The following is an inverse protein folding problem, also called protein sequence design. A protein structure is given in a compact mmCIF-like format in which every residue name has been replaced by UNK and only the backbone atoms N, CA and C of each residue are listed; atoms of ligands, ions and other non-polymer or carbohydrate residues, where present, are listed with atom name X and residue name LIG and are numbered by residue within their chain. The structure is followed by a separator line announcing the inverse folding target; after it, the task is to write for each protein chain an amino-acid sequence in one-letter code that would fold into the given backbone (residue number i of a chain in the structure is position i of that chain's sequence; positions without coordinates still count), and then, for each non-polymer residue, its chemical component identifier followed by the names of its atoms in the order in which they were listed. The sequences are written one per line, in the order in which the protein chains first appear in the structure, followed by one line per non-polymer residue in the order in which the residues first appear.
data_IF_541728110975
#
_entry.id   IF_541728110975
#
_cell.length_a   1.000
_cell.length_b   1.000
_cell.length_c   1.000
_cell.angle_alpha   90.00
_cell.angle_beta   90.00
_cell.angle_gamma   90.00
#
_symmetry.space_group_name_H-M   'P 1'
#
loop_
_entity.id
_entity.type
_entity.pdbx_description
1 polymer ?
#
# COMPACT_ATOMS: atom_id res chain seq x y z
N UNK A 1 -80.76 -17.04 -11.72
CA UNK A 1 -79.71 -17.02 -10.55
C UNK A 1 -77.99 -17.18 -10.87
N UNK A 2 -77.64 -16.50 -11.58
CA UNK A 2 -76.14 -16.94 -11.78
C UNK A 2 -75.30 -17.07 -10.59
N UNK A 3 -74.37 -18.32 -10.12
CA UNK A 3 -73.11 -17.96 -9.21
C UNK A 3 -71.93 -17.57 -9.86
N UNK A 4 -71.33 -16.94 -9.67
CA UNK A 4 -69.82 -16.32 -10.17
C UNK A 4 -68.86 -17.03 -9.10
N UNK A 5 -68.05 -17.80 -9.22
CA UNK A 5 -66.97 -18.16 -8.74
C UNK A 5 -65.70 -17.58 -8.98
N UNK A 6 -65.01 -17.01 -7.22
CA UNK A 6 -63.56 -16.28 -7.62
C UNK A 6 -62.98 -16.75 -7.69
N UNK A 7 -62.04 -16.44 -8.52
CA UNK A 7 -60.74 -17.06 -9.11
C UNK A 7 -59.42 -16.36 -8.16
N UNK A 8 -58.70 -17.58 -6.68
CA UNK A 8 -57.69 -17.44 -6.02
C UNK A 8 -56.83 -16.68 -7.48
N UNK A 9 -56.40 -15.56 -7.42
CA UNK A 9 -54.34 -15.61 -8.55
C UNK A 9 -53.91 -15.70 -7.12
N UNK A 10 -53.33 -16.95 -7.32
CA UNK A 10 -51.87 -17.39 -6.36
C UNK A 10 -50.91 -16.31 -6.90
N UNK A 11 -51.37 -15.14 -6.84
CA UNK A 11 -49.51 -14.40 -7.01
C UNK A 11 -48.29 -14.40 -6.55
N UNK A 12 -47.79 -15.90 -7.26
CA UNK A 12 -46.15 -16.39 -7.22
C UNK A 12 -45.61 -14.45 -6.90
N UNK A 13 -45.43 -14.22 -5.76
CA UNK A 13 -44.29 -13.25 -5.54
C UNK A 13 -43.55 -13.53 -5.68
N UNK A 14 -42.38 -13.62 -6.33
CA UNK A 14 -41.18 -14.08 -6.54
C UNK A 14 -40.35 -12.77 -6.28
N UNK A 15 -40.10 -12.83 -4.66
CA UNK A 15 -39.02 -12.03 -4.34
C UNK A 15 -37.31 -12.07 -4.71
N UNK A 16 -37.45 -11.47 -6.18
CA UNK A 16 -35.96 -11.18 -6.26
C UNK A 16 -35.16 -10.70 -5.62
N UNK A 17 -34.70 -11.22 -4.79
CA UNK A 17 -33.94 -11.04 -3.33
C UNK A 17 -32.37 -10.83 -4.44
N UNK A 18 -32.33 -9.50 -4.84
CA UNK A 18 -30.89 -9.35 -4.91
C UNK A 18 -29.93 -9.41 -4.06
N UNK A 19 -29.20 -10.75 -4.56
CA UNK A 19 -27.94 -11.32 -4.05
C UNK A 19 -27.13 -9.90 -4.43
N UNK A 20 -26.71 -8.96 -3.40
CA UNK A 20 -25.51 -7.84 -3.97
C UNK A 20 -23.98 -8.50 -3.78
N UNK A 21 -23.79 -8.74 -5.36
CA UNK A 21 -22.76 -9.31 -5.06
C UNK A 21 -21.92 -7.77 -5.03
N UNK A 22 -21.35 -7.62 -3.86
CA UNK A 22 -19.86 -6.73 -3.44
C UNK A 22 -19.31 -7.38 -3.97
N UNK A 23 -18.02 -6.40 -5.39
CA UNK A 23 -17.15 -7.05 -5.74
C UNK A 23 -15.93 -6.51 -4.81
N UNK A 24 -14.93 -7.67 -4.93
CA UNK A 24 -13.79 -8.08 -4.13
C UNK A 24 -13.28 -6.39 -4.61
N UNK A 25 -12.63 -5.99 -3.74
CA UNK A 25 -11.39 -4.55 -3.62
C UNK A 25 -10.15 -4.80 -2.66
N UNK A 26 -9.14 -4.01 -3.24
CA UNK A 26 -8.58 -4.05 -2.18
C UNK A 26 -7.82 -2.25 -2.11
N UNK A 27 -7.31 -1.54 -1.26
CA UNK A 27 -6.72 -0.83 -1.24
C UNK A 27 -5.12 -0.62 -0.41
N UNK A 28 -4.25 -0.12 -1.39
CA UNK A 28 -2.90 0.33 -1.51
C UNK A 28 -2.38 1.63 -0.80
N UNK A 29 -1.65 1.03 -0.06
CA UNK A 29 -1.10 1.95 1.26
C UNK A 29 0.01 1.96 1.29
N UNK A 30 0.85 3.07 2.48
CA UNK A 30 2.16 2.82 2.66
C UNK A 30 1.85 3.45 4.42
N UNK A 31 2.99 2.84 5.38
CA UNK A 31 3.47 3.15 6.38
C UNK A 31 4.95 3.49 6.59
N UNK A 32 5.05 4.75 7.59
CA UNK A 32 6.37 4.81 7.66
C UNK A 32 6.27 4.59 9.61
N UNK A 33 7.64 4.04 10.13
CA UNK A 33 8.22 4.13 11.35
C UNK A 33 9.28 4.85 11.00
N UNK A 34 9.70 5.73 12.10
CA UNK A 34 10.53 6.42 12.65
C UNK A 34 10.99 5.89 14.21
N UNK A 35 12.36 4.95 14.07
CA UNK A 35 12.55 4.19 15.72
C UNK A 35 12.84 5.08 16.55
N UNK A 36 12.29 5.19 17.92
CA UNK A 36 12.71 6.26 18.86
C UNK A 36 14.29 6.33 19.37
N UNK A 37 14.43 4.96 19.06
CA UNK A 37 15.95 5.06 19.11
C UNK A 37 16.93 6.14 17.98
N UNK A 38 16.20 6.32 17.16
CA UNK A 38 17.01 7.10 15.79
C UNK A 38 17.79 5.97 15.09
N UNK A 39 17.84 4.57 15.41
CA UNK A 39 18.43 3.92 14.41
C UNK A 39 17.84 3.70 13.08
N UNK A 40 16.42 3.66 12.86
CA UNK A 40 15.55 3.22 11.66
C UNK A 40 14.93 4.39 11.46
N UNK A 41 14.99 4.40 9.79
CA UNK A 41 13.62 4.75 9.15
C UNK A 41 13.35 3.49 8.12
N UNK A 42 12.06 3.56 8.11
CA UNK A 42 11.12 2.56 7.00
C UNK A 42 9.86 2.59 6.32
N UNK A 43 9.89 2.72 5.24
CA UNK A 43 8.33 2.63 4.72
C UNK A 43 8.39 1.57 4.54
N UNK A 44 6.56 1.09 4.77
CA UNK A 44 6.26 -0.56 4.43
C UNK A 44 5.21 -0.16 3.71
N UNK A 45 5.11 -1.42 2.80
CA UNK A 45 3.39 -1.39 2.37
C UNK A 45 2.77 -1.92 3.15
N UNK A 46 1.23 -1.51 2.78
CA UNK A 46 -0.17 -1.59 3.09
C UNK A 46 -1.16 -2.24 1.85
N UNK A 47 -1.82 -3.38 1.99
CA UNK A 47 -2.52 -3.92 1.35
C UNK A 47 -3.83 -4.00 1.99
N UNK A 48 -5.00 -3.70 2.23
CA UNK A 48 -6.35 -3.89 2.91
C UNK A 48 -7.07 -4.84 1.32
N UNK A 49 -7.85 -5.62 1.92
CA UNK A 49 -8.98 -6.59 1.25
C UNK A 49 -10.28 -6.65 1.99
N UNK A 50 -10.66 -6.64 0.76
CA UNK A 50 -12.14 -6.68 1.45
C UNK A 50 -13.00 -7.94 2.01
N UNK A 51 -12.03 -9.06 1.88
CA UNK A 51 -12.03 -10.23 2.49
C UNK A 51 -11.27 -10.53 3.09
N UNK A 52 -10.68 -11.80 4.23
CA UNK A 52 -9.21 -11.50 4.35
C UNK A 52 -8.46 -12.87 3.33
N UNK A 53 -7.27 -12.29 2.74
CA UNK A 53 -6.46 -13.30 2.11
C UNK A 53 -5.16 -13.00 2.66
N UNK A 54 -4.01 -14.27 2.22
CA UNK A 54 -2.86 -13.78 2.21
C UNK A 54 -1.85 -12.84 1.64
N UNK A 55 -2.59 -12.10 0.49
CA UNK A 55 -2.10 -11.10 -0.55
C UNK A 55 -2.04 -9.82 0.78
N UNK A 56 -3.02 -9.89 1.82
CA UNK A 56 -3.21 -8.57 2.51
C UNK A 56 -1.96 -8.01 3.42
N UNK A 57 -1.58 -7.05 3.54
CA UNK A 57 -0.31 -6.64 4.46
C UNK A 57 -0.76 -5.77 5.08
N UNK A 58 -0.78 -6.36 6.02
CA UNK A 58 -1.06 -5.41 7.70
C UNK A 58 -0.11 -4.76 8.33
N UNK A 59 -0.36 -3.61 8.86
CA UNK A 59 0.33 -2.33 9.74
C UNK A 59 0.93 -3.21 10.43
N UNK A 60 2.23 -2.86 10.63
CA UNK A 60 3.18 -3.51 11.65
C UNK A 60 3.25 -2.58 12.64
N UNK A 61 3.36 -3.79 13.77
CA UNK A 61 3.78 -2.63 15.08
C UNK A 61 4.93 -1.66 15.10
N UNK A 62 4.35 -0.31 15.40
CA UNK A 62 5.35 0.76 15.73
C UNK A 62 5.49 1.54 14.53
N UNK A 63 4.69 0.97 13.22
CA UNK A 63 4.17 1.72 12.45
C UNK A 63 3.03 2.68 12.32
N UNK A 64 3.64 4.31 11.06
CA UNK A 64 2.07 4.96 11.27
C UNK A 64 1.71 4.61 9.67
N UNK A 65 0.72 4.74 9.53
CA UNK A 65 0.12 4.50 7.92
C UNK A 65 -0.19 6.01 8.07
N UNK A 66 0.46 6.34 6.52
CA UNK A 66 0.42 7.93 6.15
C UNK A 66 -1.68 8.02 5.27
N UNK A 67 -1.86 9.41 5.61
CA UNK A 67 -3.05 9.46 4.95
C UNK A 67 -2.97 9.49 3.60
N UNK A 68 -4.28 10.00 2.90
CA UNK A 68 -4.29 10.18 1.75
C UNK A 68 -4.49 11.88 1.24
N UNK A 69 -3.26 12.07 0.30
CA UNK A 69 -2.66 13.15 -0.07
C UNK A 69 -1.41 13.48 0.15
N UNK A 70 -0.78 14.17 0.17
CA UNK A 70 0.88 14.93 0.41
C UNK A 70 1.22 14.32 2.19
N UNK A 71 2.10 13.56 2.28
CA UNK A 71 2.85 13.65 3.68
C UNK A 71 4.12 13.71 3.44
N UNK A 72 4.76 14.73 4.43
CA UNK A 72 6.00 14.90 4.28
C UNK A 72 6.75 14.09 6.32
N UNK A 73 7.38 13.57 5.90
CA UNK A 73 7.97 13.10 7.05
C UNK A 73 9.66 13.73 7.16
N UNK A 74 9.71 13.42 8.22
CA UNK A 74 11.30 14.02 8.87
C UNK A 74 11.70 12.87 10.39
N UNK A 75 12.94 12.17 9.79
CA UNK A 75 13.20 11.42 10.60
C UNK A 75 14.84 11.75 11.17
N UNK A 76 15.20 10.82 12.38
CA UNK A 76 16.91 10.98 12.11
C UNK A 76 17.22 10.08 12.46
N UNK A 77 17.92 9.95 11.77
CA UNK A 77 19.03 8.19 12.04
C UNK A 77 20.37 8.69 11.85
N UNK A 78 20.71 8.31 13.32
CA UNK A 78 21.84 9.14 13.83
C UNK A 78 21.95 10.42 13.96
N UNK A 79 23.26 11.15 13.32
CA UNK A 79 23.31 12.68 12.82
C UNK A 79 22.27 12.91 11.92
N UNK A 80 21.88 12.00 10.97
CA UNK A 80 21.48 12.17 9.68
C UNK A 80 19.91 12.54 9.56
N UNK A 81 19.43 13.75 9.19
CA UNK A 81 17.68 13.90 9.05
C UNK A 81 17.66 13.00 7.36
N UNK A 82 16.72 12.02 7.59
CA UNK A 82 15.77 11.79 6.42
C UNK A 82 14.78 12.45 6.02
N UNK A 83 14.69 13.04 5.26
CA UNK A 83 13.51 13.47 4.32
C UNK A 83 12.48 12.72 3.31
N UNK A 84 11.30 12.59 3.58
CA UNK A 84 10.62 12.13 2.65
C UNK A 84 9.35 13.05 2.04
N UNK A 85 8.94 13.09 1.32
CA UNK A 85 7.44 13.81 0.53
C UNK A 85 6.98 12.83 -0.14
N UNK A 86 5.85 11.92 0.39
CA UNK A 86 4.64 11.00 -0.03
C UNK A 86 4.17 11.54 -0.52
N UNK A 87 3.37 10.68 -1.46
CA UNK A 87 1.68 11.18 -2.01
C UNK A 87 1.17 9.94 -2.16
N UNK A 88 0.01 9.42 -1.28
CA UNK A 88 -1.21 8.50 -1.16
C UNK A 88 -2.44 8.81 -1.82
N UNK A 89 -2.37 8.59 -3.21
CA UNK A 89 -3.79 8.47 -4.05
C UNK A 89 -5.02 7.37 -3.50
N UNK A 90 -5.92 7.35 -3.34
CA UNK A 90 -7.11 6.42 -2.68
C UNK A 90 -7.21 5.98 -4.14
N UNK A 91 -8.58 4.80 -3.85
CA UNK A 91 -9.36 4.34 -4.94
C UNK A 91 -10.44 4.86 -5.86
N UNK A 92 -9.56 6.06 -6.26
CA UNK A 92 -10.73 7.17 -7.25
C UNK A 92 -10.67 7.37 -8.26
N UNK A 93 -9.88 6.23 -9.34
CA UNK A 93 -9.85 6.41 -10.66
C UNK A 93 -9.06 5.41 -11.49
N UNK A 94 -9.47 4.73 -12.36
CA UNK A 94 -8.63 4.31 -13.62
C UNK A 94 -8.17 2.24 -13.54
N UNK A 95 -7.96 2.06 -14.79
CA UNK A 95 -6.67 0.54 -14.61
C UNK A 95 -5.68 1.07 -14.29
N UNK A 96 -4.90 -0.36 -12.95
CA UNK A 96 -4.28 0.21 -12.77
C UNK A 96 -3.55 0.93 -11.06
N UNK A 97 -4.75 1.94 -11.38
CA UNK A 97 -4.71 3.05 -9.84
C UNK A 97 -6.28 2.38 -9.28
N UNK A 98 -7.19 1.50 -9.76
CA UNK A 98 -8.00 1.41 -8.88
C UNK A 98 -8.41 1.00 -7.58
N UNK A 99 -6.79 0.34 -6.83
CA UNK A 99 -6.53 -0.14 -5.98
C UNK A 99 -6.24 1.48 -4.87
N UNK A 100 -5.99 2.59 -5.37
CA UNK A 100 -4.92 3.33 -4.71
C UNK A 100 -3.55 3.11 -5.65
N UNK A 101 -2.81 4.64 -5.31
CA UNK A 101 -1.39 4.54 -6.01
C UNK A 101 -0.16 5.17 -4.80
N UNK A 102 0.76 4.92 -4.41
CA UNK A 102 1.67 5.51 -4.00
C UNK A 102 2.87 5.62 -4.29
N UNK A 103 2.88 6.92 -4.23
CA UNK A 103 4.23 7.97 -5.06
C UNK A 103 5.39 8.36 -3.66
N UNK A 104 6.54 8.23 -3.89
CA UNK A 104 7.65 8.34 -3.05
C UNK A 104 8.15 9.47 -4.10
N UNK A 105 7.36 10.83 -3.72
CA UNK A 105 8.10 11.97 -4.73
C UNK A 105 9.36 12.06 -4.71
N UNK A 106 9.63 12.20 -3.31
CA UNK A 106 11.11 12.67 -3.05
C UNK A 106 12.10 11.62 -1.85
N UNK A 107 13.01 11.24 -1.63
CA UNK A 107 13.63 11.00 -0.22
C UNK A 107 15.01 11.03 -0.38
N UNK A 108 15.21 12.09 0.67
CA UNK A 108 16.59 12.34 1.15
C UNK A 108 17.19 12.46 2.39
N UNK A 109 18.62 12.46 2.73
CA UNK A 109 19.51 11.31 3.67
C UNK A 109 20.33 12.74 3.53
N UNK A 110 20.23 13.60 5.10
CA UNK A 110 21.04 14.99 4.56
C UNK A 110 21.20 15.54 3.35
N UNK A 111 22.13 15.28 2.93
CA UNK A 111 22.25 16.56 1.36
C UNK A 111 22.25 15.09 0.40
N UNK A 112 22.09 13.99 0.50
CA UNK A 112 22.21 12.92 -0.25
C UNK A 112 20.89 12.78 -1.01
N UNK A 113 20.24 12.95 -2.32
CA UNK A 113 19.63 12.10 -2.98
C UNK A 113 19.08 10.74 -2.61
N UNK A 114 18.61 10.12 -2.47
CA UNK A 114 18.33 8.29 -2.77
C UNK A 114 16.83 8.37 -3.50
N UNK A 115 15.84 9.15 -3.57
CA UNK A 115 14.80 8.98 -4.74
C UNK A 115 14.94 10.52 -5.27
N UNK A 116 14.89 10.70 -6.23
CA UNK A 116 15.55 12.09 -7.22
C UNK A 116 14.18 12.44 -7.83
N UNK A 117 13.67 11.38 -8.59
CA UNK A 117 12.41 11.23 -9.05
C UNK A 117 11.13 10.83 -8.63
N UNK A 118 9.65 11.24 -8.80
CA UNK A 118 8.64 10.36 -8.27
C UNK A 118 9.03 8.79 -8.35
N UNK A 119 9.15 7.96 -7.76
CA UNK A 119 8.54 6.67 -7.52
C UNK A 119 7.74 5.69 -7.00
N UNK A 120 7.53 5.01 -7.76
CA UNK A 120 5.56 4.19 -7.34
C UNK A 120 6.41 3.15 -5.98
N UNK A 121 5.44 2.99 -5.43
CA UNK A 121 5.37 2.44 -3.98
C UNK A 121 4.23 1.43 -4.56
N UNK A 122 4.53 0.20 -3.79
CA UNK A 122 3.32 -0.63 -3.43
C UNK A 122 2.58 -0.43 -4.66
N UNK A 123 2.50 -0.36 -5.65
CA UNK A 123 1.96 -0.41 -6.91
C UNK A 123 2.49 -1.18 -7.97
N UNK A 124 1.52 -2.19 -8.77
CA UNK A 124 2.06 -2.43 -9.93
C UNK A 124 1.32 -2.09 -11.35
N UNK A 125 2.19 -2.26 -12.37
CA UNK A 125 1.65 -1.98 -14.07
C UNK A 125 2.61 -2.52 -14.65
N UNK A 126 2.04 -3.13 -15.95
CA UNK A 126 2.44 -4.16 -16.22
C UNK A 126 4.11 -3.69 -16.56
N UNK A 127 5.00 -4.29 -16.56
CA UNK A 127 6.38 -4.39 -17.03
C UNK A 127 8.06 -3.23 -16.17
N UNK A 128 7.20 -3.48 -14.98
CA UNK A 128 8.45 -2.73 -13.65
C UNK A 128 8.19 -3.34 -12.73
N UNK A 129 9.22 -3.70 -11.74
CA UNK A 129 9.44 -4.82 -10.10
C UNK A 129 8.39 -3.29 -9.23
N UNK A 130 7.46 -4.07 -8.59
CA UNK A 130 7.29 -3.19 -7.41
C UNK A 130 8.04 -2.65 -6.44
N UNK A 131 8.10 -1.58 -6.13
CA UNK A 131 9.04 -1.31 -4.45
C UNK A 131 8.42 -1.60 -3.28
N UNK A 132 8.33 -2.31 -3.13
CA UNK A 132 7.66 -2.50 -1.54
C UNK A 132 8.64 -2.55 -0.14
N UNK A 133 9.40 -1.37 0.15
CA UNK A 133 10.08 -1.58 1.13
C UNK A 133 11.68 -0.94 0.87
N UNK A 134 11.67 0.51 1.76
CA UNK A 134 12.70 1.36 1.72
C UNK A 134 13.33 1.16 3.37
N UNK A 135 14.49 1.19 4.00
CA UNK A 135 14.92 0.61 4.92
C UNK A 135 16.16 1.85 5.31
N UNK A 136 16.10 2.68 5.69
CA UNK A 136 17.30 3.55 6.18
C UNK A 136 17.80 3.10 7.55
N UNK A 137 18.94 2.43 7.93
CA UNK A 137 19.62 2.15 9.23
C UNK A 137 21.21 2.50 9.60
N UNK A 138 20.96 3.08 10.55
CA UNK A 138 22.36 3.08 11.49
C UNK A 138 22.88 1.54 11.64
N UNK A 139 24.32 1.54 11.76
CA UNK A 139 24.69 0.67 12.35
C UNK A 139 26.56 0.62 12.18
N UNK A 140 27.26 0.84 13.08
CA UNK A 140 28.75 1.09 13.74
C UNK A 140 28.60 2.51 13.00
N UNK A 141 28.16 3.41 12.95
CA UNK A 141 28.05 4.51 12.53
C UNK A 141 27.65 5.00 11.10
N UNK A 142 27.94 4.04 10.30
CA UNK A 142 27.25 3.83 9.43
C UNK A 142 25.70 4.04 9.07
N UNK A 143 25.44 4.59 7.80
CA UNK A 143 24.40 4.70 7.38
C UNK A 143 23.98 3.68 5.80
N UNK A 144 23.26 2.84 6.23
CA UNK A 144 22.74 1.64 5.57
C UNK A 144 21.01 1.91 4.61
N UNK A 145 21.25 1.54 3.53
CA UNK A 145 19.89 1.84 2.71
C UNK A 145 19.60 0.43 2.07
N UNK A 146 18.58 0.15 2.22
CA UNK A 146 18.10 -1.28 2.06
C UNK A 146 17.08 -1.21 0.88
N UNK A 147 16.56 -1.57 0.04
CA UNK A 147 15.26 -1.31 -1.17
C UNK A 147 14.70 -2.81 -1.27
N UNK A 148 13.77 -2.93 -1.47
CA UNK A 148 12.87 -4.15 -1.63
C UNK A 148 12.02 -3.73 -2.64
N UNK A 149 12.05 -5.02 -3.46
CA UNK A 149 11.31 -4.88 -4.65
C UNK A 149 10.57 -6.32 -4.64
N UNK A 150 9.51 -6.67 -5.65
CA UNK A 150 8.49 -7.73 -5.83
C UNK A 150 8.60 -7.46 -7.54
N UNK A 151 8.29 -8.70 -7.65
CA UNK A 151 7.79 -9.04 -9.43
C UNK A 151 6.37 -8.77 -9.67
N UNK A 152 5.76 -9.27 -8.51
CA UNK A 152 4.03 -9.06 -8.54
C UNK A 152 3.72 -9.31 -7.24
N UNK A 153 2.21 -8.75 -6.95
CA UNK A 153 1.36 -8.96 -6.27
C UNK A 153 0.18 -9.63 -6.29
N UNK A 154 -0.58 -10.90 -5.65
CA UNK A 154 -1.87 -11.57 -6.12
C UNK A 154 -2.22 -11.80 -4.78
N UNK A 155 -3.61 -11.57 -5.21
CA UNK A 155 -4.50 -11.61 -4.00
C UNK A 155 -4.78 -12.66 -3.04
N UNK A 156 -4.33 -13.94 -3.04
CA UNK A 156 -3.99 -14.84 -2.78
C UNK A 156 -3.06 -15.61 -1.98
N UNK A 157 -1.55 -15.28 -2.54
CA UNK A 157 -0.30 -15.31 -2.02
C UNK A 157 0.57 -13.89 -1.88
N UNK A 158 -0.10 -12.55 -2.34
CA UNK A 158 0.64 -11.30 -1.36
C UNK A 158 1.86 -10.72 -2.90
N UNK A 159 3.05 -10.82 -2.32
CA UNK A 159 4.55 -10.21 -3.12
C UNK A 159 5.35 -11.42 -3.22
N UNK A 160 5.16 -11.67 -4.36
CA UNK A 160 6.58 -12.50 -4.97
C UNK A 160 7.60 -12.16 -5.13
N UNK A 161 8.61 -12.97 -5.09
CA UNK A 161 9.61 -13.00 -5.98
C UNK A 161 10.75 -11.78 -5.46
N UNK A 162 9.96 -11.46 -4.56
CA UNK A 162 10.73 -10.45 -3.22
C UNK A 162 12.58 -10.35 -3.43
N UNK A 163 13.03 -8.93 -3.78
CA UNK A 163 14.35 -9.25 -3.97
C UNK A 163 14.91 -7.61 -3.05
N UNK A 164 15.82 -7.98 -1.96
CA UNK A 164 16.07 -6.52 -1.25
C UNK A 164 17.53 -6.37 -1.99
N UNK A 165 17.96 -5.30 -1.53
CA UNK A 165 19.53 -4.57 -1.87
C UNK A 165 20.00 -3.68 -1.31
N UNK A 166 20.98 -3.97 -0.50
CA UNK A 166 21.64 -3.01 0.49
C UNK A 166 22.60 -2.34 -0.09
N UNK A 167 23.14 -1.04 0.71
CA UNK A 167 24.54 -0.43 -0.05
C UNK A 167 24.66 0.80 0.96
N UNK A 168 25.41 0.87 1.22
CA UNK A 168 25.89 1.95 2.57
C UNK A 168 25.75 2.95 1.89
N UNK A 169 25.31 4.11 2.40
CA UNK A 169 25.80 5.80 2.41
C UNK A 169 27.44 6.32 2.42
N UNK A 170 27.62 6.27 1.27
CA UNK A 170 28.92 6.80 0.87
C UNK A 170 28.67 8.40 0.85
N UNK A 171 29.60 9.03 1.73
CA UNK A 171 29.51 10.33 2.40
C UNK A 171 30.00 11.27 1.50
#
# INVERSE_FOLDING_TARGET
MAKIAPYIIIGNLFFLYSLHAQADWGINGIAAECSESGELFELSPIVELSSPAAGEVKLKPGFRRLNKGSNELYCHVGKHLVKASIRVYGSDSGACMGAGYVSVDRLTIGHNSIIEHPTTFNWHCQGEPILIGLRITQQDSKIYIESCSAKNWEWDTGFQAISCTSRELKQ
#
